data_IF_875208779195
#
_entry.id   IF_875208779195
#
_cell.length_a   1.000
_cell.length_b   1.000
_cell.length_c   1.000
_cell.angle_alpha   90.00
_cell.angle_beta   90.00
_cell.angle_gamma   90.00
#
_symmetry.space_group_name_H-M   'P 1'
#
loop_
_entity.id
_entity.type
_entity.pdbx_description
1 polymer ?
#
# COMPACT_ATOMS: atom_id res chain seq x y z
N UNK A 1 29.80 -7.76 7.66
CA UNK A 1 29.15 -7.56 6.34
C UNK A 1 28.47 -8.40 5.07
N UNK A 2 29.68 -9.80 5.28
CA UNK A 2 29.02 -11.02 4.66
C UNK A 2 28.11 -11.34 4.68
N UNK A 3 27.22 -11.13 6.20
CA UNK A 3 26.09 -12.21 6.93
C UNK A 3 24.61 -11.65 6.04
N UNK A 4 24.57 -10.30 5.83
CA UNK A 4 23.46 -9.49 4.95
C UNK A 4 23.52 -10.16 3.68
N UNK A 5 24.47 -10.27 2.65
CA UNK A 5 23.82 -10.63 1.43
C UNK A 5 23.66 -11.55 1.23
N UNK A 6 24.06 -12.87 1.74
CA UNK A 6 23.60 -14.37 1.91
C UNK A 6 22.14 -14.23 2.71
N UNK A 7 21.26 -13.67 3.38
CA UNK A 7 20.36 -13.49 3.61
C UNK A 7 19.75 -12.78 2.24
N UNK A 8 19.98 -11.81 1.79
CA UNK A 8 18.70 -11.17 0.63
C UNK A 8 19.21 -11.91 -0.31
N UNK A 9 20.22 -12.40 -0.69
CA UNK A 9 20.03 -13.78 -2.34
C UNK A 9 19.10 -15.11 -1.72
N UNK A 10 19.40 -15.18 -0.01
CA UNK A 10 18.46 -16.76 -0.11
C UNK A 10 16.71 -16.50 -0.24
N UNK A 11 16.18 -15.13 0.73
CA UNK A 11 14.77 -15.12 0.05
C UNK A 11 14.36 -14.73 -1.34
N UNK A 12 15.63 -14.72 -2.31
CA UNK A 12 14.52 -13.72 -3.14
C UNK A 12 14.95 -15.42 -4.46
N UNK A 13 15.02 -16.51 -4.03
CA UNK A 13 15.33 -18.18 -4.69
C UNK A 13 13.76 -18.82 -4.29
N UNK A 14 13.69 -18.92 -3.82
CA UNK A 14 12.51 -20.26 -3.20
C UNK A 14 11.50 -19.82 -2.74
N UNK A 15 10.41 -19.74 -3.99
CA UNK A 15 8.99 -19.28 -3.15
C UNK A 15 8.19 -18.64 -4.62
N UNK A 16 7.46 -20.08 -5.38
CA UNK A 16 6.96 -19.84 -6.27
C UNK A 16 6.47 -18.57 -6.64
N UNK A 17 6.22 -18.52 -8.25
CA UNK A 17 5.98 -17.20 -8.71
C UNK A 17 5.09 -16.83 -8.84
N UNK A 18 4.56 -16.61 -7.50
CA UNK A 18 3.56 -15.38 -7.14
C UNK A 18 3.91 -14.06 -7.34
N UNK A 19 4.71 -13.77 -8.33
CA UNK A 19 5.37 -12.73 -8.84
C UNK A 19 4.03 -11.57 -8.88
N UNK A 20 4.56 -10.46 -7.92
CA UNK A 20 3.66 -9.29 -8.02
C UNK A 20 3.00 -9.12 -9.85
N UNK A 21 3.63 -9.10 -10.61
CA UNK A 21 2.62 -9.12 -11.89
C UNK A 21 1.79 -10.33 -12.27
N UNK A 22 1.75 -11.48 -11.73
CA UNK A 22 0.87 -12.45 -11.70
C UNK A 22 -0.60 -11.94 -10.73
N UNK A 23 0.02 -11.34 -9.54
CA UNK A 23 -1.26 -10.47 -8.59
C UNK A 23 -2.07 -9.86 -9.51
N UNK A 24 -1.17 -8.58 -10.01
CA UNK A 24 -1.80 -7.95 -10.70
C UNK A 24 -2.46 -8.02 -12.14
N UNK A 25 -1.94 -9.38 -12.66
CA UNK A 25 -2.77 -10.00 -14.11
C UNK A 25 -3.99 -10.33 -13.74
N UNK A 26 -3.92 -11.08 -12.83
CA UNK A 26 -4.91 -12.32 -11.81
C UNK A 26 -6.38 -10.99 -11.36
N UNK A 27 -5.81 -9.87 -11.13
CA UNK A 27 -7.23 -9.03 -10.73
C UNK A 27 -7.07 -7.85 -12.15
N UNK A 28 -6.71 -7.95 -12.84
CA UNK A 28 -6.68 -7.15 -14.11
C UNK A 28 -6.12 -5.56 -14.40
N UNK A 29 -5.55 -5.12 -13.25
CA UNK A 29 -5.35 -3.98 -12.26
C UNK A 29 -4.46 -3.40 -13.73
N UNK A 30 -5.10 -3.75 -14.98
CA UNK A 30 -4.47 -2.43 -16.26
C UNK A 30 -5.75 -1.86 -17.04
N UNK A 31 -5.97 -0.41 -16.69
CA UNK A 31 -6.83 0.40 -16.51
C UNK A 31 -8.33 0.45 -15.90
N UNK A 32 -7.84 0.66 -14.87
CA UNK A 32 -9.13 0.94 -13.68
C UNK A 32 -9.27 2.08 -14.25
N UNK A 33 -10.03 2.66 -15.03
CA UNK A 33 -10.89 4.05 -15.03
C UNK A 33 -11.46 4.11 -13.33
N UNK A 34 -11.80 5.92 -13.04
CA UNK A 34 -12.56 5.40 -12.03
C UNK A 34 -14.08 4.96 -12.30
N UNK A 35 -14.00 4.04 -11.46
CA UNK A 35 -15.59 3.46 -11.44
C UNK A 35 -16.63 5.00 -11.05
N UNK A 36 -17.59 5.36 -12.28
CA UNK A 36 -18.19 6.52 -12.30
C UNK A 36 -19.57 5.95 -10.88
N UNK A 37 -19.29 6.25 -9.74
CA UNK A 37 -19.86 5.71 -8.44
C UNK A 37 -19.54 6.43 -7.30
N UNK A 38 -20.03 6.47 -6.41
CA UNK A 38 -19.63 6.66 -4.61
C UNK A 38 -18.15 6.25 -4.29
N UNK A 39 -17.25 6.76 -3.50
CA UNK A 39 -15.86 5.68 -3.18
C UNK A 39 -16.61 4.20 -2.09
N UNK A 40 -15.78 3.87 -2.40
CA UNK A 40 -15.66 2.12 -2.17
C UNK A 40 -16.49 2.27 -0.51
N UNK A 41 -15.99 3.60 0.33
CA UNK A 41 -16.15 3.55 1.83
C UNK A 41 -17.35 4.42 1.79
N UNK A 42 -18.08 4.20 0.95
CA UNK A 42 -19.57 5.23 1.10
C UNK A 42 -20.62 3.71 0.60
N UNK A 43 -19.97 2.42 0.19
CA UNK A 43 -20.85 1.54 0.21
C UNK A 43 -20.73 0.35 1.32
N UNK A 44 -22.55 0.17 1.40
CA UNK A 44 -22.59 -0.96 2.51
C UNK A 44 -21.82 -2.25 1.73
N UNK A 45 -22.01 -3.20 2.90
CA UNK A 45 -20.82 -4.28 2.61
C UNK A 45 -21.77 -5.25 1.57
N UNK A 46 -23.40 -4.96 1.49
CA UNK A 46 -24.05 -5.77 0.35
C UNK A 46 -23.53 -5.02 -0.99
N UNK A 47 -23.19 -4.09 -1.00
CA UNK A 47 -23.59 -2.86 -2.68
C UNK A 47 -21.89 -2.95 -3.32
N UNK A 48 -20.72 -3.38 -1.97
CA UNK A 48 -19.27 -3.37 -2.27
C UNK A 48 -19.20 -5.02 -3.36
N UNK A 49 -18.90 -4.19 -4.71
CA UNK A 49 -18.31 -5.82 -5.49
C UNK A 49 -16.45 -5.74 -6.16
N UNK A 50 -16.64 -7.21 -6.24
CA UNK A 50 -15.32 -7.56 -6.11
C UNK A 50 -14.91 -6.88 -7.34
N UNK A 51 -13.51 -6.41 -7.39
CA UNK A 51 -13.00 -5.13 -8.69
C UNK A 51 -13.43 -3.61 -8.39
N UNK A 52 -14.46 -3.58 -6.78
CA UNK A 52 -14.62 -1.90 -7.01
C UNK A 52 -12.99 -1.45 -6.90
N UNK A 53 -12.92 -0.18 -7.60
CA UNK A 53 -11.50 0.31 -7.61
C UNK A 53 -11.66 1.96 -7.22
N UNK A 54 -10.81 1.89 -6.54
CA UNK A 54 -10.40 3.80 -6.20
C UNK A 54 -8.88 3.94 -7.14
N UNK A 55 -8.89 5.37 -7.70
CA UNK A 55 -7.47 5.27 -7.99
C UNK A 55 -7.27 7.27 -7.68
N UNK A 56 -6.10 7.25 -6.49
CA UNK A 56 -6.32 8.35 -5.79
C UNK A 56 -5.40 9.43 -6.90
N UNK A 57 -5.27 10.60 -6.67
CA UNK A 57 -4.18 11.65 -6.45
C UNK A 57 -2.85 10.77 -6.53
N UNK A 58 -1.68 11.85 -6.94
CA UNK A 58 -0.32 11.30 -6.72
C UNK A 58 0.16 12.40 -5.29
N UNK A 59 0.64 12.00 -4.48
CA UNK A 59 1.31 12.50 -3.77
C UNK A 59 3.37 12.70 -3.98
N UNK A 60 3.74 13.71 -3.86
CA UNK A 60 5.19 13.95 -3.93
C UNK A 60 5.55 13.55 -3.01
N UNK A 61 6.64 12.47 -3.06
CA UNK A 61 7.56 12.37 -1.85
C UNK A 61 8.57 13.49 -1.25
N UNK A 62 8.67 14.05 -0.11
CA UNK A 62 9.61 15.00 -0.16
C UNK A 62 10.58 14.66 1.03
N UNK A 63 11.94 15.16 1.41
CA UNK A 63 12.77 15.04 2.23
C UNK A 63 12.33 15.32 3.63
N UNK A 64 11.63 16.14 3.55
CA UNK A 64 10.58 17.15 5.17
C UNK A 64 9.95 15.99 5.34
N UNK A 65 9.19 15.24 4.16
CA UNK A 65 8.10 13.84 4.46
C UNK A 65 9.15 12.80 5.72
N UNK A 66 10.07 12.55 4.91
CA UNK A 66 10.97 11.54 5.51
C UNK A 66 11.49 12.20 7.08
N UNK A 67 12.23 13.20 7.11
CA UNK A 67 12.40 13.88 8.48
C UNK A 67 11.22 14.13 9.26
N UNK A 68 10.46 14.58 9.22
CA UNK A 68 8.92 14.63 9.70
C UNK A 68 8.73 13.15 10.02
N UNK A 69 8.80 11.97 9.37
CA UNK A 69 7.99 10.61 9.97
C UNK A 69 9.03 9.89 11.01
N UNK A 70 10.09 10.39 10.27
CA UNK A 70 11.50 9.73 11.68
C UNK A 70 11.19 10.55 12.32
N UNK A 71 10.98 11.88 13.11
CA UNK A 71 10.89 12.20 14.02
C UNK A 71 9.80 11.30 15.13
N UNK A 72 8.49 11.20 14.44
CA UNK A 72 7.35 10.78 14.62
C UNK A 72 7.59 9.41 15.08
N UNK A 73 8.01 9.06 14.38
CA UNK A 73 8.17 6.99 14.54
C UNK A 73 9.28 6.88 15.22
N UNK A 74 10.75 8.16 15.33
CA UNK A 74 11.69 7.35 15.81
C UNK A 74 12.52 6.67 15.09
N UNK A 75 12.46 5.89 14.02
CA UNK A 75 13.31 5.06 13.30
C UNK A 75 13.87 6.14 12.45
N UNK A 76 15.33 6.69 13.18
CA UNK A 76 16.04 6.82 12.75
C UNK A 76 17.75 6.41 11.60
N UNK A 77 16.97 5.49 10.96
CA UNK A 77 17.87 3.98 10.39
C UNK A 77 18.82 5.02 9.22
N UNK A 78 19.96 4.66 9.39
CA UNK A 78 21.20 5.61 8.63
C UNK A 78 20.57 6.33 7.13
N UNK A 79 19.97 5.15 6.60
CA UNK A 79 19.57 4.87 5.24
C UNK A 79 18.19 5.88 5.03
N UNK A 80 17.66 5.98 6.07
CA UNK A 80 16.30 7.48 6.00
C UNK A 80 17.23 8.78 6.39
N UNK A 81 18.69 8.71 6.91
CA UNK A 81 18.68 10.37 7.65
C UNK A 81 20.09 10.88 7.19
N UNK A 82 21.09 9.96 6.85
CA UNK A 82 22.27 10.24 5.96
C UNK A 82 22.68 9.74 4.95
N UNK A 83 23.06 10.75 4.21
CA UNK A 83 23.58 10.00 2.41
C UNK A 83 24.80 9.99 2.49
N UNK A 84 26.20 10.18 3.05
CA UNK A 84 27.21 9.81 3.79
C UNK A 84 26.98 8.30 3.99
N UNK A 85 26.39 7.95 4.78
CA UNK A 85 26.35 6.24 4.98
C UNK A 85 25.91 5.52 3.94
N UNK A 86 25.76 5.84 2.57
CA UNK A 86 24.94 5.16 1.33
C UNK A 86 25.91 4.32 0.80
N UNK A 87 27.25 4.88 1.00
CA UNK A 87 28.16 4.36 0.22
C UNK A 87 28.16 2.79 0.46
N UNK A 88 28.68 2.02 -0.61
CA UNK A 88 28.40 0.67 -0.26
C UNK A 88 27.38 0.03 0.07
N UNK A 89 26.13 0.69 0.15
CA UNK A 89 24.72 0.00 0.18
C UNK A 89 24.10 0.25 -1.76
N UNK A 90 22.52 -0.65 -1.35
CA UNK A 90 21.57 -0.41 -2.52
C UNK A 90 21.41 1.20 -2.64
N UNK A 91 21.23 1.91 -2.14
CA UNK A 91 20.48 3.26 -2.20
C UNK A 91 21.65 4.32 -2.94
N UNK A 92 20.65 5.01 -3.61
CA UNK A 92 21.65 6.05 -4.31
C UNK A 92 20.95 7.60 -3.33
N UNK A 93 20.03 7.24 -2.98
CA UNK A 93 19.81 8.81 -2.15
C UNK A 93 19.35 8.15 -0.70
N UNK A 94 19.29 9.23 0.34
CA UNK A 94 18.14 8.55 1.44
C UNK A 94 16.36 7.91 1.53
N UNK A 95 16.44 6.95 1.56
CA UNK A 95 14.96 6.59 0.70
C UNK A 95 13.96 6.63 2.05
N UNK A 96 12.79 6.56 1.75
CA UNK A 96 11.45 6.75 2.23
C UNK A 96 11.47 5.53 2.60
N UNK A 97 10.76 5.73 4.19
CA UNK A 97 10.45 4.63 5.60
C UNK A 97 9.38 3.79 4.68
N UNK A 98 9.58 2.39 4.82
CA UNK A 98 8.54 1.66 4.19
C UNK A 98 7.06 2.10 4.88
N UNK A 99 7.21 1.90 6.35
CA UNK A 99 6.30 2.40 6.85
C UNK A 99 5.64 3.89 6.82
N UNK A 100 5.95 4.46 6.46
CA UNK A 100 6.01 5.98 6.02
C UNK A 100 5.42 5.98 4.75
N UNK A 101 5.74 5.44 3.56
CA UNK A 101 4.57 5.03 2.16
C UNK A 101 3.12 4.00 2.79
N UNK A 102 3.41 3.21 3.73
CA UNK A 102 1.89 2.42 4.00
C UNK A 102 1.40 3.50 4.42
N UNK A 103 1.75 4.15 5.23
CA UNK A 103 0.63 5.27 6.51
C UNK A 103 0.23 6.35 5.47
N UNK A 104 1.14 6.85 4.36
CA UNK A 104 0.77 7.67 3.37
C UNK A 104 -0.12 7.42 2.24
N UNK A 105 0.19 6.07 1.83
CA UNK A 105 -0.99 5.34 1.13
C UNK A 105 -2.76 4.99 1.85
N UNK A 106 -2.32 4.84 2.70
CA UNK A 106 -3.93 4.57 3.86
C UNK A 106 -4.74 6.52 3.76
N UNK A 107 -3.54 7.53 3.73
CA UNK A 107 -4.01 8.64 4.16
C UNK A 107 -4.69 9.02 2.60
N UNK A 108 -4.24 8.53 1.60
CA UNK A 108 -4.99 8.83 0.15
C UNK A 108 -5.82 8.11 -0.14
N UNK A 109 -6.67 6.64 0.22
CA UNK A 109 -7.26 5.65 -0.41
C UNK A 109 -8.69 6.43 0.31
N UNK A 110 -8.12 6.81 1.88
CA UNK A 110 -9.17 6.72 2.82
C UNK A 110 -10.41 7.92 2.22
N UNK A 111 -11.53 7.89 2.63
CA UNK A 111 -12.54 8.94 2.47
C UNK A 111 -12.93 9.26 4.12
N UNK A 112 -12.49 10.79 4.29
CA UNK A 112 -12.34 11.06 5.28
C UNK A 112 -13.97 11.07 6.17
N UNK A 113 -15.26 11.03 5.27
CA UNK A 113 -16.27 12.00 5.87
C UNK A 113 -17.97 10.37 6.09
N UNK A 114 -17.92 10.51 7.34
CA UNK A 114 -18.61 9.47 7.88
C UNK A 114 -19.56 8.30 7.24
N UNK A 115 -18.90 7.03 7.43
CA UNK A 115 -19.53 6.14 6.22
C UNK A 115 -19.80 4.74 6.80
N UNK A 116 -20.57 3.70 6.33
CA UNK A 116 -20.65 2.20 6.24
C UNK A 116 -19.40 1.36 7.17
N UNK A 117 -18.47 2.42 6.81
CA UNK A 117 -17.20 1.41 7.09
C UNK A 117 -16.59 1.71 8.68
N UNK A 118 -16.54 0.45 9.65
CA UNK A 118 -16.27 1.01 11.00
C UNK A 118 -14.72 1.48 11.67
N UNK A 119 -13.73 0.17 10.94
CA UNK A 119 -12.55 0.32 10.89
C UNK A 119 -11.62 -0.24 10.02
N UNK A 120 -10.27 -0.09 10.07
CA UNK A 120 -9.09 -0.39 9.44
C UNK A 120 -9.20 -2.09 10.37
N UNK A 121 -9.36 -3.70 9.75
CA UNK A 121 -9.34 -4.56 11.14
C UNK A 121 -7.77 -5.02 10.57
N UNK A 122 -6.86 -5.16 9.67
CA UNK A 122 -5.37 -5.50 9.48
C UNK A 122 -5.35 -5.53 8.08
N UNK A 123 -3.59 -5.89 7.61
CA UNK A 123 -3.12 -6.17 6.83
C UNK A 123 -3.16 -7.71 6.99
N UNK A 124 -2.85 -8.72 6.04
CA UNK A 124 -2.94 -9.87 5.79
C UNK A 124 -1.21 -9.80 5.32
N UNK A 125 -0.61 -9.15 4.51
CA UNK A 125 0.56 -9.46 3.59
C UNK A 125 1.18 -7.86 3.49
N UNK A 126 2.30 -7.38 3.45
CA UNK A 126 2.83 -6.42 2.64
C UNK A 126 4.33 -6.67 1.59
N UNK A 127 4.67 -6.00 1.14
CA UNK A 127 5.56 -6.26 0.65
C UNK A 127 6.57 -4.59 0.27
N UNK A 128 7.73 -4.45 0.35
CA UNK A 128 7.91 -3.47 -0.50
C UNK A 128 8.91 -3.70 -1.38
N UNK A 129 8.36 -3.33 -2.90
CA UNK A 129 8.96 -4.10 -4.12
C UNK A 129 10.02 -3.03 -4.75
N UNK A 130 10.47 -2.14 -3.90
CA UNK A 130 11.13 -0.77 -5.16
C UNK A 130 11.01 0.49 -3.77
N UNK A 131 12.71 0.90 -3.83
CA UNK A 131 13.05 2.13 -2.87
C UNK A 131 12.27 3.54 -3.58
N UNK A 132 11.54 4.06 -2.74
CA UNK A 132 11.06 5.36 -2.70
C UNK A 132 11.70 6.95 -2.34
N UNK A 133 12.82 7.36 -3.05
CA UNK A 133 12.76 8.71 -2.98
C UNK A 133 12.56 9.99 -2.89
N UNK A 134 13.18 10.62 -2.22
CA UNK A 134 12.63 12.13 -2.52
C UNK A 134 12.40 12.86 -4.24
N UNK A 135 11.24 13.31 -4.15
CA UNK A 135 11.14 13.48 -5.86
C UNK A 135 10.23 12.65 -6.55
N UNK A 136 9.96 11.63 -6.09
CA UNK A 136 9.54 10.58 -6.66
C UNK A 136 7.72 11.04 -6.46
N UNK A 137 6.75 10.53 -7.00
CA UNK A 137 5.51 10.89 -6.63
C UNK A 137 4.92 9.09 -6.35
N UNK A 138 3.76 9.03 -5.56
CA UNK A 138 3.25 7.99 -5.15
C UNK A 138 2.07 7.90 -5.61
N UNK A 139 1.23 7.14 -5.95
CA UNK A 139 -0.45 7.09 -6.18
C UNK A 139 -0.85 5.38 -5.84
N UNK A 140 -2.00 5.47 -5.29
CA UNK A 140 -2.45 3.75 -4.79
C UNK A 140 -3.76 3.49 -6.06
N UNK A 141 -3.71 2.20 -6.20
CA UNK A 141 -4.53 1.68 -6.93
C UNK A 141 -5.51 0.65 -5.62
N UNK A 142 -6.57 0.98 -4.92
CA UNK A 142 -7.19 0.23 -4.00
C UNK A 142 -8.69 -0.38 -4.65
N UNK A 143 -8.38 -1.88 -4.83
CA UNK A 143 -9.08 -2.87 -5.24
C UNK A 143 -9.85 -3.87 -4.58
N UNK A 144 -11.18 -3.74 -4.17
CA UNK A 144 -12.21 -4.42 -3.76
C UNK A 144 -11.43 -6.38 -4.26
N UNK A 145 -11.07 -7.08 -3.55
CA UNK A 145 -10.48 -8.35 -3.54
C UNK A 145 -11.25 -9.75 -3.58
N UNK A 146 -11.83 -9.34 -2.39
CA UNK A 146 -12.49 -10.57 -0.85
C UNK A 146 -13.70 -9.95 -0.29
N UNK A 147 -14.54 -10.76 0.27
CA UNK A 147 -15.62 -10.49 0.76
C UNK A 147 -16.07 -11.62 1.50
N UNK A 148 -15.96 -11.34 2.92
CA UNK A 148 -16.19 -12.06 4.02
C UNK A 148 -17.09 -11.77 4.96
N UNK A 149 -18.61 -12.72 4.40
CA UNK A 149 -19.82 -12.01 5.35
C UNK A 149 -19.52 -12.51 6.36
N UNK A 150 -20.37 -11.86 7.36
CA UNK A 150 -20.58 -12.01 9.33
C UNK A 150 -21.80 -12.68 9.27
N UNK A 151 -22.07 -13.19 10.18
CA UNK A 151 -23.49 -13.78 10.73
C UNK A 151 -24.27 -12.69 11.04
N UNK A 152 -25.10 -11.86 10.42
CA UNK A 152 -26.01 -10.99 10.85
C UNK A 152 -27.09 -11.84 11.89
N UNK A 153 -26.95 -10.31 12.92
CA UNK A 153 -27.92 -10.76 14.06
C UNK A 153 -29.14 -10.45 13.64
N UNK A 154 -30.22 -10.86 14.51
CA UNK A 154 -31.65 -10.13 14.42
C UNK A 154 -32.07 -9.01 14.55
N UNK A 155 -30.85 -8.02 15.29
CA UNK A 155 -30.98 -6.04 15.46
C UNK A 155 -30.45 -5.82 14.20
N UNK A 156 -29.16 -6.58 13.61
CA UNK A 156 -28.74 -5.86 12.40
C UNK A 156 -29.96 -5.26 11.29
N UNK A 157 -29.86 -4.10 11.20
CA UNK A 157 -30.28 -3.73 9.94
C UNK A 157 -29.89 -4.19 8.51
N UNK A 158 -28.44 -3.97 8.53
CA UNK A 158 -27.23 -4.42 7.59
C UNK A 158 -26.59 -5.46 7.35
N UNK A 159 -26.36 -6.13 6.48
CA UNK A 159 -24.96 -7.24 6.72
C UNK A 159 -24.26 -6.29 7.30
N UNK A 160 -22.88 -7.26 7.98
CA UNK A 160 -21.75 -7.12 8.11
C UNK A 160 -20.79 -8.01 7.62
N UNK A 161 -19.22 -7.85 7.32
CA UNK A 161 -18.18 -8.43 6.91
C UNK A 161 -17.25 -7.96 7.07
N UNK A 162 -15.71 -8.25 6.36
CA UNK A 162 -14.44 -7.80 6.12
C UNK A 162 -14.26 -7.79 4.64
N UNK A 163 -14.28 -6.61 4.03
CA UNK A 163 -13.71 -6.45 2.70
C UNK A 163 -12.22 -6.70 2.67
N UNK A 164 -11.63 -7.17 2.01
CA UNK A 164 -10.14 -7.50 1.84
C UNK A 164 -9.73 -6.64 0.68
N UNK A 165 -9.24 -5.73 0.76
CA UNK A 165 -8.24 -4.92 -0.54
C UNK A 165 -7.09 -5.74 -1.28
N UNK A 166 -6.54 -5.28 -2.08
CA UNK A 166 -5.29 -5.24 -2.98
C UNK A 166 -4.67 -3.39 -3.03
N UNK A 167 -4.07 -3.25 -2.05
CA UNK A 167 -3.47 -1.95 -2.00
C UNK A 167 -2.22 -2.01 -2.65
N UNK A 168 -2.43 -1.18 -4.02
CA UNK A 168 -1.10 -1.45 -5.12
C UNK A 168 -1.18 0.44 -5.25
N UNK A 169 0.24 -0.06 -4.42
CA UNK A 169 1.40 1.31 -4.23
C UNK A 169 1.75 2.03 -5.59
N UNK A 170 2.04 2.74 -6.64
CA UNK A 170 2.85 3.02 -7.67
C UNK A 170 3.26 4.10 -8.02
N UNK A 171 4.60 4.09 -8.27
CA UNK A 171 5.15 5.86 -8.82
C UNK A 171 5.08 6.55 -10.01
N UNK A 172 5.36 7.37 -10.33
CA UNK A 172 5.02 8.09 -11.30
C UNK A 172 5.08 7.06 -12.94
N UNK A 173 6.09 6.24 -13.12
CA UNK A 173 5.70 5.31 -14.30
C UNK A 173 4.94 4.48 -14.28
N UNK A 174 4.29 4.28 -12.92
CA UNK A 174 3.17 3.19 -13.02
C UNK A 174 3.55 1.64 -12.26
N UNK A 175 4.78 1.61 -11.47
CA UNK A 175 5.44 0.32 -11.13
C UNK A 175 4.95 0.57 -9.41
N UNK A 176 5.22 -0.24 -9.15
CA UNK A 176 4.68 -0.95 -8.32
C UNK A 176 5.92 -0.83 -7.18
N UNK A 177 5.51 0.21 -5.73
CA UNK A 177 6.51 0.19 -4.82
C UNK A 177 5.77 -0.47 -3.84
N UNK A 178 4.77 -0.64 -3.35
CA UNK A 178 4.13 -1.36 -2.16
C UNK A 178 2.96 -2.32 -2.37
N UNK A 179 2.67 -3.25 -2.60
CA UNK A 179 2.03 -4.06 -2.43
C UNK A 179 1.24 -4.60 -1.21
#
# INVERSE_FOLDING_TARGET
>A
VRGIKHYLQRTAIQGHPTTITALTKQYQVGGAQNTEGPHVFRKHFEEVEIGDTVITDKHLVTLDNINEFAELSGDKFYAHMDENSLEGTIFTERVAHGYFIMSKAAGLFVDPAKGPVLLNYGIDECRFTKPVYPGMTIGVRFTAKEKISQEKREDDEFSKGIVKFLVDVYDEEGETVML
#
